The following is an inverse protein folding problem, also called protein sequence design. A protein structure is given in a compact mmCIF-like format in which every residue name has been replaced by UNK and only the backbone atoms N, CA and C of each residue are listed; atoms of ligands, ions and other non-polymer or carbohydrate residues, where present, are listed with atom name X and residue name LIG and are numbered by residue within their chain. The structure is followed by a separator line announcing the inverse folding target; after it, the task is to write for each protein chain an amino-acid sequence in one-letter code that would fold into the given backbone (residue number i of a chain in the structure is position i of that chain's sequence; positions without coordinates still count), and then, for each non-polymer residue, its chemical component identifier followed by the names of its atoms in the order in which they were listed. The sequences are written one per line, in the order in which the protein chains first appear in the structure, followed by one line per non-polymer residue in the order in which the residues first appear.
data_IF_702806017410
#
_entry.id   IF_702806017410
#
_cell.length_a   1.000
_cell.length_b   1.000
_cell.length_c   1.000
_cell.angle_alpha   90.00
_cell.angle_beta   90.00
_cell.angle_gamma   90.00
#
_symmetry.space_group_name_H-M   'P 1'
#
loop_
_entity.id
_entity.type
_entity.pdbx_description
1 polymer ?
#
# COMPACT_ATOMS: atom_id res chain seq x y z
N UNK A 1 -20.06 16.62 19.10
CA UNK A 1 -19.67 16.65 18.72
C UNK A 1 -19.15 16.16 18.91
N UNK A 2 -19.03 15.91 19.29
CA UNK A 2 -18.24 15.84 18.91
C UNK A 2 -17.97 15.51 18.64
N UNK A 3 -18.21 15.17 19.09
CA UNK A 3 -17.69 14.00 18.51
C UNK A 3 -17.46 14.30 18.27
N UNK A 4 -17.49 14.23 18.16
CA UNK A 4 -17.28 13.78 17.16
C UNK A 4 -16.69 13.18 16.57
N UNK A 5 -16.88 13.51 16.87
CA UNK A 5 -16.45 13.66 15.83
C UNK A 5 -15.36 13.29 15.59
N UNK A 6 -14.68 13.55 15.89
CA UNK A 6 -13.07 12.94 16.04
C UNK A 6 -12.92 11.74 14.90
N UNK A 7 -13.58 10.71 14.88
CA UNK A 7 -13.73 10.31 13.56
C UNK A 7 -13.75 10.09 12.55
N UNK A 8 -13.89 11.78 12.13
CA UNK A 8 -13.92 12.40 10.63
C UNK A 8 -12.71 11.93 10.24
N UNK A 9 -11.40 11.72 10.80
CA UNK A 9 -10.31 11.33 9.75
C UNK A 9 -10.27 10.16 9.22
N UNK A 10 -11.35 9.22 9.43
CA UNK A 10 -11.37 7.66 8.98
C UNK A 10 -12.18 8.17 7.98
N UNK A 11 -12.64 9.25 7.65
CA UNK A 11 -13.49 9.01 6.23
C UNK A 11 -12.63 9.92 5.31
N UNK A 12 -11.80 9.99 5.05
CA UNK A 12 -10.57 10.71 4.29
C UNK A 12 -10.24 8.89 3.22
N UNK A 13 -10.83 9.39 2.10
CA UNK A 13 -10.65 8.49 1.25
C UNK A 13 -9.62 8.32 0.25
N UNK A 14 -8.70 8.95 0.99
CA UNK A 14 -7.31 8.47 0.11
C UNK A 14 -6.35 8.00 1.57
N UNK A 15 -6.63 7.21 2.49
CA UNK A 15 -6.65 6.44 3.55
C UNK A 15 -7.36 5.56 4.11
N UNK A 16 -6.92 4.64 3.62
CA UNK A 16 -8.13 3.17 4.10
C UNK A 16 -6.60 2.13 4.53
N UNK A 17 -7.39 1.27 5.18
CA UNK A 17 -6.57 -0.39 5.89
C UNK A 17 -7.28 -1.33 4.73
N UNK A 18 -5.77 -1.72 4.43
CA UNK A 18 -6.04 -2.90 3.73
C UNK A 18 -6.20 -3.90 5.07
N UNK A 19 -7.33 -4.31 5.35
CA UNK A 19 -7.15 -5.83 6.80
C UNK A 19 -6.70 -7.04 6.32
N UNK A 20 -6.76 -7.60 5.47
CA UNK A 20 -5.77 -8.56 4.82
C UNK A 20 -4.22 -8.25 4.96
N UNK A 21 -3.83 -7.60 4.75
CA UNK A 21 -2.47 -7.43 4.94
C UNK A 21 -2.03 -6.49 6.06
N UNK A 22 -3.06 -5.86 6.71
CA UNK A 22 -2.89 -5.48 7.80
C UNK A 22 -2.04 -4.22 7.97
N UNK A 23 -2.23 -3.75 6.84
CA UNK A 23 -1.54 -2.41 6.80
C UNK A 23 -2.64 -1.27 6.61
N UNK A 24 -1.78 -0.02 6.64
CA UNK A 24 -2.46 1.38 6.43
C UNK A 24 -1.91 2.04 5.07
N UNK A 25 -2.72 2.52 3.87
CA UNK A 25 -1.70 3.30 2.80
C UNK A 25 -2.66 4.35 2.44
N UNK A 26 -2.07 4.93 1.86
CA UNK A 26 -2.56 6.76 1.30
C UNK A 26 -2.17 6.87 0.17
N UNK A 27 -3.19 7.37 -0.50
CA UNK A 27 -2.72 7.22 -2.33
C UNK A 27 -1.79 8.52 -2.94
N UNK A 28 -0.44 8.60 -2.99
CA UNK A 28 0.77 8.98 -3.58
C UNK A 28 0.23 10.25 -3.97
N UNK A 29 0.87 11.34 -3.70
CA UNK A 29 0.09 12.48 -4.48
C UNK A 29 1.40 13.45 -5.08
N UNK A 30 0.77 14.15 -5.49
CA UNK A 30 1.78 15.20 -6.22
C UNK A 30 2.89 15.99 -5.19
N UNK A 31 2.62 16.06 -3.78
CA UNK A 31 3.64 16.48 -3.00
C UNK A 31 4.52 15.68 -2.77
N UNK A 32 3.90 14.44 -2.61
CA UNK A 32 5.22 13.37 -2.53
C UNK A 32 6.22 13.37 -3.68
N UNK A 33 5.58 12.96 -4.54
CA UNK A 33 6.27 13.40 -6.10
C UNK A 33 7.92 14.14 -6.51
N UNK A 34 7.01 15.49 -6.13
CA UNK A 34 8.05 16.61 -5.86
C UNK A 34 9.15 16.91 -4.69
N UNK A 35 8.06 16.08 -3.58
CA UNK A 35 9.49 15.46 -2.46
C UNK A 35 10.09 14.44 -2.57
N UNK A 36 9.84 13.58 -3.08
CA UNK A 36 10.32 11.86 -3.14
C UNK A 36 11.59 11.95 -4.99
N UNK A 37 11.21 13.56 -5.43
CA UNK A 37 11.65 13.30 -6.82
C UNK A 37 11.69 12.06 -7.76
N UNK A 38 10.64 11.80 -7.70
CA UNK A 38 10.25 10.63 -8.60
C UNK A 38 9.46 11.45 -9.76
N UNK A 39 9.33 10.49 -10.96
CA UNK A 39 8.81 10.54 -11.99
C UNK A 39 7.72 10.57 -11.85
N UNK A 40 7.44 12.27 -13.02
CA UNK A 40 5.65 12.44 -12.65
C UNK A 40 4.76 11.92 -12.95
N UNK A 41 5.01 10.99 -14.12
CA UNK A 41 3.47 10.03 -13.88
C UNK A 41 3.30 8.88 -13.29
N UNK A 42 3.97 8.96 -11.49
CA UNK A 42 4.44 7.94 -11.21
C UNK A 42 3.11 7.70 -10.34
N UNK A 43 2.39 6.38 -9.98
CA UNK A 43 1.06 6.54 -9.15
C UNK A 43 1.71 5.13 -8.24
N UNK A 44 0.83 5.44 -7.02
CA UNK A 44 0.87 4.24 -5.89
C UNK A 44 0.26 4.42 -5.02
N UNK A 45 0.76 3.30 -3.81
CA UNK A 45 0.15 3.69 -2.29
C UNK A 45 1.01 4.09 -1.49
N UNK A 46 1.37 4.82 -0.87
CA UNK A 46 2.17 5.34 -0.18
C UNK A 46 1.94 4.16 1.36
N UNK A 47 2.59 3.39 1.89
CA UNK A 47 2.32 2.63 3.41
C UNK A 47 2.57 3.30 4.04
N UNK A 48 1.36 3.93 5.39
CA UNK A 48 1.50 4.71 6.47
C UNK A 48 1.77 4.02 7.66
N UNK A 49 1.78 3.01 7.79
CA UNK A 49 1.51 1.91 8.81
C UNK A 49 1.50 0.54 8.69
N UNK A 50 1.92 -0.81 9.40
CA UNK A 50 2.08 -1.98 9.22
C UNK A 50 1.85 -2.41 10.74
N UNK A 51 0.91 -3.45 10.97
CA UNK A 51 0.69 -3.50 12.59
C UNK A 51 1.49 -5.23 12.49
N UNK A 52 1.73 -5.10 13.81
CA UNK A 52 2.83 -6.11 14.14
C UNK A 52 2.82 -7.32 13.94
N UNK A 53 1.80 -8.02 13.72
CA UNK A 53 1.25 -9.33 13.30
C UNK A 53 0.97 -8.96 11.45
N UNK A 54 1.20 -8.29 10.97
CA UNK A 54 0.90 -8.03 9.43
C UNK A 54 1.87 -9.22 8.30
N UNK A 55 1.47 -10.11 7.82
CA UNK A 55 2.26 -10.75 6.96
C UNK A 55 3.21 -10.37 6.01
N UNK A 56 3.12 -8.94 6.12
CA UNK A 56 4.04 -8.16 5.24
C UNK A 56 5.34 -7.58 6.04
N UNK A 57 5.00 -7.40 7.56
CA UNK A 57 6.11 -6.67 8.67
C UNK A 57 7.28 -7.25 8.04
N UNK A 58 8.22 -8.40 8.12
CA UNK A 58 9.44 -8.55 7.94
C UNK A 58 9.81 -7.91 6.45
N UNK A 59 8.81 -7.92 5.52
CA UNK A 59 9.06 -7.51 3.82
C UNK A 59 8.70 -5.74 3.68
N UNK A 60 8.03 -5.17 4.19
CA UNK A 60 7.69 -3.74 4.16
C UNK A 60 8.12 -2.82 4.77
N UNK A 61 8.03 -1.51 4.55
CA UNK A 61 8.40 -0.61 5.96
C UNK A 61 7.20 0.70 5.58
N UNK A 62 7.14 1.21 6.35
CA UNK A 62 6.43 2.56 6.24
C UNK A 62 6.87 3.42 5.31
N UNK A 63 6.37 4.12 4.84
CA UNK A 63 7.06 4.82 3.42
C UNK A 63 7.15 4.40 2.38
N UNK A 64 7.32 3.16 2.61
CA UNK A 64 7.66 2.67 0.63
C UNK A 64 6.10 2.62 -0.14
N UNK A 65 6.28 2.84 -1.19
CA UNK A 65 5.32 3.13 -2.18
C UNK A 65 5.24 1.77 -2.75
N UNK A 66 3.42 1.36 -2.94
CA UNK A 66 3.64 0.11 -3.71
C UNK A 66 3.17 0.75 -4.94
N UNK A 67 4.16 0.21 -5.96
CA UNK A 67 4.05 0.47 -7.42
C UNK A 67 3.33 -0.24 -7.95
N UNK A 68 3.32 -1.42 -8.32
CA UNK A 68 2.20 -2.19 -8.42
C UNK A 68 2.47 -4.06 -7.76
N UNK A 69 1.22 -4.72 -8.31
CA UNK A 69 1.27 -5.63 -7.48
C UNK A 69 0.53 -6.94 -8.32
N UNK A 70 1.57 -7.90 -8.41
CA UNK A 70 0.74 -8.94 -9.46
C UNK A 70 0.94 -8.25 -10.85
N UNK A 71 2.09 -7.89 -11.41
CA UNK A 71 2.06 -6.90 -12.22
C UNK A 71 0.83 -6.10 -12.56
N UNK A 72 0.33 -5.80 -11.87
CA UNK A 72 -1.12 -4.92 -12.19
C UNK A 72 -0.82 -3.34 -11.41
N UNK A 73 -0.58 -2.30 -12.04
CA UNK A 73 0.11 -1.20 -11.59
C UNK A 73 -1.11 -0.81 -10.66
N UNK A 74 -0.56 -0.13 -9.68
CA UNK A 74 -1.78 -0.07 -8.28
C UNK A 74 -1.62 1.91 -8.41
N UNK A 75 -3.34 1.94 -8.56
CA UNK A 75 -3.29 3.43 -8.67
C UNK A 75 -4.51 3.86 -7.47
N UNK A 76 -4.79 2.84 -7.20
CA UNK A 76 -5.86 3.21 -6.33
C UNK A 76 -6.00 2.11 -4.93
N UNK A 77 -6.80 2.67 -3.87
CA UNK A 77 -6.55 1.36 -3.00
C UNK A 77 -7.72 -0.13 -3.25
N UNK A 78 -8.33 0.30 -4.18
CA UNK A 78 -9.43 -0.46 -4.80
C UNK A 78 -8.74 -1.23 -5.36
N UNK A 79 -8.00 -1.02 -6.50
CA UNK A 79 -6.94 -1.64 -7.12
C UNK A 79 -6.20 -2.61 -6.10
N UNK A 80 -5.58 -2.27 -5.31
CA UNK A 80 -4.86 -3.36 -4.50
C UNK A 80 -5.45 -4.23 -3.61
N UNK A 81 -6.57 -3.94 -3.53
CA UNK A 81 -7.62 -4.86 -2.55
C UNK A 81 -8.47 -5.96 -3.25
N UNK A 82 -8.60 -5.34 -5.03
CA UNK A 82 -8.89 -6.81 -6.30
C UNK A 82 -7.81 -7.40 -6.11
N UNK A 83 -6.64 -7.29 -6.36
CA UNK A 83 -5.55 -7.88 -6.47
C UNK A 83 -5.07 -8.65 -5.29
N UNK A 84 -5.03 -8.31 -3.96
CA UNK A 84 -5.35 -9.05 -2.30
C UNK A 84 -6.11 -10.18 -2.30
N UNK A 85 -7.15 -9.84 -2.89
CA UNK A 85 -8.30 -10.74 -2.66
C UNK A 85 -8.32 -11.45 -3.85
N UNK A 86 -7.65 -11.39 -4.98
CA UNK A 86 -7.44 -12.79 -5.89
C UNK A 86 -6.25 -13.55 -5.54
N UNK A 87 -5.41 -13.10 -5.03
CA UNK A 87 -4.58 -13.93 -4.68
C UNK A 87 -4.73 -14.62 -3.22
N UNK A 88 -5.37 -14.12 -2.42
CA UNK A 88 -5.99 -15.26 -0.99
C UNK A 88 -6.78 -16.49 -1.42
N UNK A 89 -7.57 -15.80 -2.99
CA UNK A 89 -8.36 -17.13 -3.30
C UNK A 89 -7.29 -17.85 -4.05
N UNK A 90 -6.28 -17.61 -4.23
CA UNK A 90 -5.33 -18.68 -5.13
C UNK A 90 -5.09 -19.82 -4.34
N UNK A 91 -4.38 -21.09 -5.37
CA UNK A 91 -3.67 -21.81 -4.47
C UNK A 91 -1.89 -21.77 -3.41
N UNK A 92 -1.64 -20.57 -4.05
CA UNK A 92 -0.38 -20.39 -3.65
C UNK A 92 -0.43 -19.14 -2.61
N UNK A 93 -1.26 -18.21 -2.95
CA UNK A 93 -1.48 -16.98 -2.15
C UNK A 93 -0.39 -16.47 -1.94
N UNK A 94 0.72 -15.97 -2.72
CA UNK A 94 2.02 -15.82 -2.63
C UNK A 94 1.81 -13.90 -4.01
N UNK A 95 2.09 -12.99 -3.29
CA UNK A 95 1.83 -11.68 -4.01
C UNK A 95 3.09 -11.00 -4.29
N UNK A 96 3.17 -10.54 -5.52
CA UNK A 96 4.58 -10.22 -5.95
C UNK A 96 4.83 -8.36 -6.18
N UNK A 97 4.95 -7.73 -5.05
CA UNK A 97 4.78 -6.20 -4.97
C UNK A 97 6.15 -5.82 -5.86
N UNK A 98 5.71 -4.78 -6.44
CA UNK A 98 6.69 -3.45 -6.97
C UNK A 98 6.96 -2.73 -5.96
N UNK A 99 7.56 -1.98 -5.43
CA UNK A 99 8.01 -0.47 -4.30
C UNK A 99 9.12 -0.16 -5.30
N UNK A 100 8.80 1.10 -4.22
CA UNK A 100 10.23 2.36 -4.14
C UNK A 100 10.16 2.34 -2.58
N UNK A 101 11.29 1.93 -2.23
CA UNK A 101 11.55 2.04 -0.96
C UNK A 101 11.78 3.49 -0.63
N UNK A 102 12.35 3.46 0.99
CA UNK A 102 12.42 4.81 1.40
C UNK A 102 13.96 5.29 0.79
N UNK A 103 14.72 4.51 0.18
CA UNK A 103 16.02 5.62 -0.58
C UNK A 103 15.18 5.70 -1.96
N UNK A 104 13.78 5.60 -2.37
CA UNK A 104 13.84 5.62 -4.15
C UNK A 104 14.05 4.43 -4.76
N UNK A 105 14.80 3.53 -4.11
CA UNK A 105 14.99 2.46 -4.99
C UNK A 105 14.18 0.89 -5.66
N UNK A 106 13.80 1.19 -7.02
CA UNK A 106 12.63 -0.14 -7.46
C UNK A 106 13.00 -1.25 -6.58
N UNK A 107 12.25 -2.06 -5.94
CA UNK A 107 12.65 -3.44 -5.83
C UNK A 107 11.37 -4.15 -6.01
N UNK A 108 11.59 -5.59 -6.09
CA UNK A 108 10.82 -6.45 -6.43
C UNK A 108 10.58 -7.32 -4.95
N UNK A 109 9.63 -7.68 -4.95
CA UNK A 109 9.40 -8.22 -3.45
C UNK A 109 7.95 -9.45 -3.72
N UNK A 110 8.24 -10.86 -3.68
CA UNK A 110 7.64 -11.43 -2.88
C UNK A 110 7.47 -12.39 -1.91
N UNK A 111 5.77 -11.68 -1.62
CA UNK A 111 5.39 -12.33 0.16
C UNK A 111 4.34 -13.34 -0.34
N UNK A 112 4.51 -14.50 0.62
CA UNK A 112 3.31 -15.26 1.01
C UNK A 112 2.56 -15.32 2.16
N UNK A 113 1.21 -14.85 1.86
CA UNK A 113 0.27 -14.12 2.53
C UNK A 113 -0.07 -15.31 3.44
N UNK A 114 0.33 -16.85 3.49
CA UNK A 114 -0.58 -17.75 4.17
C UNK A 114 -0.11 -17.47 6.24
#
# INVERSE_FOLDING_TARGET
SEDFISERKETDPNISEIESLKITVRILSTKDIEDRKLPKNTSGLVITGIKKDSPVINYLRVNDIILEAQKNKIKSIEDLEIVVNNVLQSDEKTILFVIYNNQNQRRYIGIKLD
#
